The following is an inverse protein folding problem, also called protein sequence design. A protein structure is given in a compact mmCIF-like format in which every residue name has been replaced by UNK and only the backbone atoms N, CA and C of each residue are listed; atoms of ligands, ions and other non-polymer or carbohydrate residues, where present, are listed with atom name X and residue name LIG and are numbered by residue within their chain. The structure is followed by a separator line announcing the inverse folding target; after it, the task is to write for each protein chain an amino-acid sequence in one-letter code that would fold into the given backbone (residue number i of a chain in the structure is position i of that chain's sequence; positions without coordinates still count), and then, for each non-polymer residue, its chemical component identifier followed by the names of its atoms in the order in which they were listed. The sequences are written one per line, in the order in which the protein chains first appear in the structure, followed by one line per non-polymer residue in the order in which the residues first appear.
data_IF_470534877159
#
_entry.id   IF_470534877159
#
_cell.length_a   1.000
_cell.length_b   1.000
_cell.length_c   1.000
_cell.angle_alpha   90.00
_cell.angle_beta   90.00
_cell.angle_gamma   90.00
#
_symmetry.space_group_name_H-M   'P 1'
#
loop_
_entity.id
_entity.type
_entity.pdbx_description
1 polymer ?
#
# COMPACT_ATOMS: atom_id res chain seq x y z
N UNK A 1 -7.31 -4.14 -4.03
CA UNK A 1 -6.78 -4.27 -2.92
C UNK A 1 -6.06 -3.05 -2.61
N UNK A 2 -7.04 -2.61 -0.97
CA UNK A 2 -6.61 -1.76 -0.22
C UNK A 2 -5.82 -1.90 1.02
N UNK A 3 -4.12 -2.45 0.76
CA UNK A 3 -3.54 -2.82 2.17
C UNK A 3 -4.00 -2.21 3.17
N UNK A 4 -4.11 -0.78 3.26
CA UNK A 4 -3.97 0.05 4.18
C UNK A 4 -5.13 1.06 4.75
N UNK A 5 -6.09 0.35 4.53
CA UNK A 5 -8.04 1.09 4.34
C UNK A 5 -8.36 2.05 5.28
N UNK A 6 -7.88 1.72 6.28
CA UNK A 6 -8.34 3.09 7.37
C UNK A 6 -10.16 3.16 7.49
N UNK A 7 -10.89 3.96 7.19
CA UNK A 7 -12.08 4.87 7.49
C UNK A 7 -12.72 4.80 6.20
N UNK A 8 -11.73 5.38 5.50
CA UNK A 8 -12.43 6.33 3.78
C UNK A 8 -12.72 4.75 2.83
N UNK A 9 -13.86 4.79 2.42
CA UNK A 9 -14.10 3.76 1.65
C UNK A 9 -14.65 4.64 -0.09
N UNK A 10 -13.97 3.55 -0.97
CA UNK A 10 -14.04 4.00 -2.29
C UNK A 10 -14.65 3.49 -3.03
N UNK A 11 -15.03 4.36 -3.85
CA UNK A 11 -16.38 3.72 -4.93
C UNK A 11 -16.11 3.26 -5.65
N UNK A 12 -15.75 1.83 -5.44
CA UNK A 12 -14.99 1.18 -6.91
C UNK A 12 -15.38 -0.28 -5.78
N UNK A 13 -14.82 -1.45 -6.38
CA UNK A 13 -14.69 -2.87 -5.92
C UNK A 13 -13.58 -3.02 -5.00
N UNK A 14 -13.47 -3.10 -3.95
CA UNK A 14 -11.88 -3.00 -3.41
C UNK A 14 -12.15 -4.55 -2.54
N UNK A 15 -11.40 -5.06 -1.87
CA UNK A 15 -10.87 -5.84 -0.86
C UNK A 15 -9.96 -5.15 0.22
N UNK A 16 -10.68 -4.93 1.14
CA UNK A 16 -10.04 -3.76 2.37
C UNK A 16 -9.09 -4.40 3.79
N UNK A 17 -8.20 -4.24 3.65
CA UNK A 17 -7.51 -4.67 5.10
C UNK A 17 -6.98 -3.54 5.81
N UNK A 18 -6.77 -3.98 7.31
CA UNK A 18 -5.87 -2.91 7.92
C UNK A 18 -5.55 -3.67 9.25
N UNK A 19 -4.52 -3.32 9.87
CA UNK A 19 -4.26 -3.80 11.28
C UNK A 19 -5.14 -3.26 12.44
N UNK A 20 -5.84 -1.78 12.07
CA UNK A 20 -6.29 -1.10 13.31
C UNK A 20 -7.66 -1.97 13.12
N UNK A 21 -8.28 -2.09 14.63
CA UNK A 21 -9.64 -2.40 14.55
C UNK A 21 -10.62 -1.82 14.64
N UNK A 22 -10.70 -0.37 14.47
CA UNK A 22 -11.73 0.59 14.35
C UNK A 22 -11.59 1.15 12.69
N UNK A 23 -10.87 0.50 11.71
CA UNK A 23 -10.84 0.74 10.09
C UNK A 23 -12.12 -0.30 9.84
N UNK A 24 -12.64 0.41 8.79
CA UNK A 24 -13.62 -0.08 8.01
C UNK A 24 -13.17 -1.58 7.29
N UNK A 25 -12.66 -2.40 7.14
CA UNK A 25 -11.90 -3.72 6.85
C UNK A 25 -12.62 -4.69 6.61
N UNK A 26 -12.42 -5.93 5.32
CA UNK A 26 -13.01 -7.10 5.42
C UNK A 26 -11.97 -7.74 6.15
N UNK A 27 -10.40 -7.47 6.23
CA UNK A 27 -9.58 -8.35 7.05
C UNK A 27 -8.95 -7.62 7.98
N UNK A 28 -8.35 -7.74 8.78
CA UNK A 28 -7.72 -7.09 10.22
C UNK A 28 -6.65 -7.86 10.55
N UNK A 29 -5.48 -7.96 9.62
CA UNK A 29 -4.21 -8.74 9.12
C UNK A 29 -2.95 -7.40 9.27
N UNK A 30 -2.05 -7.81 9.86
CA UNK A 30 -0.52 -6.62 9.26
C UNK A 30 -0.56 -7.37 7.76
N UNK A 31 0.20 -6.42 6.63
CA UNK A 31 0.01 -6.51 5.37
C UNK A 31 0.71 -7.44 5.16
N UNK A 32 1.88 -7.75 5.76
CA UNK A 32 2.39 -8.99 5.08
C UNK A 32 1.71 -10.16 4.79
N UNK A 33 1.18 -10.48 6.59
CA UNK A 33 0.91 -11.48 6.45
C UNK A 33 -0.69 -11.85 5.56
N UNK A 34 -1.27 -10.68 5.12
CA UNK A 34 -2.04 -11.04 4.12
C UNK A 34 -2.07 -11.30 3.13
N UNK A 35 -0.86 -10.34 2.36
CA UNK A 35 -0.11 -10.52 0.74
C UNK A 35 -0.02 -12.61 1.13
N UNK A 36 0.93 -12.90 2.04
CA UNK A 36 1.30 -14.23 1.45
C UNK A 36 0.09 -15.10 1.92
N UNK A 37 -0.82 -14.81 2.46
CA UNK A 37 -2.00 -15.84 3.01
C UNK A 37 -3.30 -15.78 2.12
N UNK A 38 -3.29 -14.63 1.22
CA UNK A 38 -4.31 -14.21 -0.01
C UNK A 38 -4.34 -15.63 -0.55
N UNK A 39 -5.66 -16.49 -1.16
CA UNK A 39 -5.72 -17.84 -1.90
C UNK A 39 -6.10 -17.22 -3.02
N UNK A 40 -7.11 -15.38 -3.24
CA UNK A 40 -8.26 -15.01 -4.11
C UNK A 40 -7.42 -15.10 -5.24
N UNK A 41 -8.44 -14.56 -6.41
CA UNK A 41 -7.74 -13.75 -7.57
C UNK A 41 -6.66 -12.77 -7.23
N UNK A 42 -5.98 -12.81 -7.74
CA UNK A 42 -4.84 -11.45 -8.25
C UNK A 42 -5.51 -9.85 -8.45
N UNK A 43 -4.76 -8.68 -8.03
CA UNK A 43 -5.89 -7.80 -8.49
C UNK A 43 -4.75 -7.15 -9.68
N UNK A 44 -5.95 -6.07 -10.05
CA UNK A 44 -5.42 -5.13 -11.44
C UNK A 44 -4.62 -3.91 -10.48
N UNK A 45 -4.53 -3.72 -9.44
CA UNK A 45 -3.95 -2.72 -8.64
C UNK A 45 -4.48 -2.90 -7.29
N UNK A 46 -3.18 -2.12 -6.41
CA UNK A 46 -2.90 -2.44 -5.42
C UNK A 46 -2.56 -0.76 -4.34
N UNK A 47 -3.34 -0.68 -3.78
CA UNK A 47 -3.31 0.48 -2.80
C UNK A 47 -2.38 0.64 -1.59
N UNK A 48 -1.29 1.68 -1.61
CA UNK A 48 -0.94 1.59 -0.54
C UNK A 48 -0.26 2.62 -0.06
N UNK A 49 -1.29 3.02 1.39
CA UNK A 49 -1.85 4.36 2.12
C UNK A 49 -0.95 4.20 3.54
N UNK A 50 0.30 3.46 4.14
CA UNK A 50 0.86 3.34 5.11
C UNK A 50 1.15 4.54 5.84
N UNK A 51 0.81 4.78 7.28
CA UNK A 51 1.33 5.23 8.55
C UNK A 51 2.43 5.73 8.10
N UNK A 52 2.69 7.12 8.24
CA UNK A 52 4.16 7.94 8.20
C UNK A 52 4.84 7.18 9.27
N UNK A 53 4.16 7.07 10.24
CA UNK A 53 5.34 6.49 11.77
C UNK A 53 5.51 5.06 11.09
N UNK A 54 4.94 4.04 10.37
CA UNK A 54 5.46 2.76 9.79
C UNK A 54 6.32 3.03 8.82
N UNK A 55 6.60 4.04 8.05
CA UNK A 55 8.02 3.92 7.32
C UNK A 55 8.94 4.15 7.84
N UNK A 56 8.94 4.99 9.26
CA UNK A 56 10.14 5.45 10.37
C UNK A 56 11.01 4.43 11.14
N UNK A 57 9.83 4.13 12.01
CA UNK A 57 9.97 3.12 12.77
C UNK A 57 9.79 1.34 12.82
N UNK A 58 8.88 1.10 11.30
CA UNK A 58 8.74 -0.36 10.90
C UNK A 58 8.03 -1.76 11.17
N UNK A 59 8.22 -1.63 12.64
CA UNK A 59 7.87 -2.56 13.62
C UNK A 59 7.01 -2.68 14.45
N UNK A 60 6.08 -0.87 14.48
CA UNK A 60 5.18 -1.14 15.75
C UNK A 60 4.20 0.10 15.21
N UNK A 61 2.86 0.34 14.89
CA UNK A 61 1.82 0.59 14.73
C UNK A 61 0.51 0.68 15.93
N UNK A 62 0.56 2.05 16.63
CA UNK A 62 -0.41 2.16 17.41
C UNK A 62 -0.05 0.91 18.67
N UNK A 63 0.81 0.39 18.91
CA UNK A 63 1.58 -0.35 19.97
C UNK A 63 1.34 -1.47 19.60
N UNK A 64 0.93 -2.29 18.13
CA UNK A 64 0.84 -3.48 17.60
C UNK A 64 2.23 -3.47 16.44
N UNK A 65 2.61 -4.81 16.98
CA UNK A 65 3.53 -5.23 15.99
C UNK A 65 2.87 -5.49 14.85
N UNK A 66 3.52 -4.85 13.51
CA UNK A 66 4.16 -4.49 12.04
C UNK A 66 4.94 -5.12 11.47
N UNK A 67 4.95 -5.85 10.38
CA UNK A 67 5.86 -6.32 9.42
C UNK A 67 6.70 -5.00 9.00
N UNK A 68 8.27 -5.26 8.42
CA UNK A 68 8.53 -3.79 7.92
C UNK A 68 8.07 -3.88 6.37
N UNK A 69 8.37 -2.39 5.96
CA UNK A 69 7.83 -1.97 4.77
C UNK A 69 8.34 -2.61 3.33
N UNK A 70 9.47 -2.62 3.33
CA UNK A 70 10.27 -3.63 2.99
C UNK A 70 10.01 -4.94 2.62
N UNK A 71 9.63 -5.47 3.53
CA UNK A 71 8.73 -6.83 3.47
C UNK A 71 7.91 -7.05 2.61
N UNK A 72 6.88 -5.98 2.91
CA UNK A 72 5.62 -6.09 2.42
C UNK A 72 5.45 -5.67 1.00
N UNK A 73 6.69 -5.01 0.57
CA UNK A 73 6.74 -4.58 -1.19
C UNK A 73 7.44 -5.82 -1.54
N UNK A 74 7.98 -6.44 -1.21
CA UNK A 74 8.56 -7.88 -1.67
C UNK A 74 7.56 -9.09 -1.69
N UNK A 75 6.14 -8.67 -0.90
CA UNK A 75 4.97 -9.81 -1.07
C UNK A 75 4.15 -9.43 -1.90
N UNK A 76 3.86 -8.18 -2.49
CA UNK A 76 3.11 -7.40 -3.69
C UNK A 76 3.23 -8.44 -4.67
N UNK A 77 3.76 -9.23 -5.18
CA UNK A 77 4.19 -9.89 -6.59
C UNK A 77 2.99 -11.01 -6.00
N UNK A 78 2.87 -11.41 -4.78
CA UNK A 78 2.11 -12.91 -4.68
C UNK A 78 0.83 -12.55 -5.03
N UNK A 79 0.45 -11.15 -5.25
CA UNK A 79 -1.43 -10.86 -5.46
C UNK A 79 -1.46 -9.74 -6.54
N UNK A 80 -0.84 -9.52 -7.59
CA UNK A 80 -0.66 -8.48 -8.47
C UNK A 80 -0.65 -9.10 -9.55
N UNK A 81 -1.76 -9.10 -10.26
CA UNK A 81 -1.63 -9.20 -12.00
C UNK A 81 -0.27 -8.76 -13.32
N UNK A 82 0.16 -9.44 -13.46
CA UNK A 82 1.31 -9.40 -14.70
C UNK A 82 0.41 -7.83 -15.13
N UNK A 83 1.16 -6.90 -15.56
CA UNK A 83 1.10 -5.30 -16.01
C UNK A 83 -0.18 -5.08 -14.99
N UNK A 84 0.16 -5.42 -13.71
CA UNK A 84 -0.86 -4.78 -12.69
C UNK A 84 -0.31 -3.14 -12.60
N UNK A 85 -0.87 -2.75 -11.63
CA UNK A 85 -0.28 -1.03 -10.95
C UNK A 85 -0.45 -0.92 -9.51
N UNK A 86 0.72 -0.36 -8.93
CA UNK A 86 1.19 -0.24 -7.75
C UNK A 86 0.75 1.23 -7.21
N UNK A 87 -0.28 2.01 -6.88
CA UNK A 87 -0.39 3.46 -6.46
C UNK A 87 0.35 3.49 -4.95
N UNK A 88 0.76 4.33 -4.76
CA UNK A 88 1.91 4.64 -3.06
C UNK A 88 1.68 5.76 -3.09
N UNK A 89 0.86 6.29 -1.55
CA UNK A 89 1.07 7.95 -1.18
C UNK A 89 1.92 7.76 -0.26
N UNK A 90 2.54 9.07 -0.19
CA UNK A 90 3.77 8.87 0.93
C UNK A 90 4.66 10.28 0.37
N UNK A 91 6.11 9.56 0.57
CA UNK A 91 7.38 11.86 0.25
C UNK A 91 8.04 11.22 -0.91
N UNK A 92 7.77 9.57 -1.17
CA UNK A 92 8.70 9.32 -2.33
C UNK A 92 7.80 9.18 -4.21
N UNK A 93 8.53 9.50 -4.83
CA UNK A 93 7.62 9.01 -6.40
C UNK A 93 8.54 7.70 -6.64
N UNK A 94 9.11 7.10 -6.01
CA UNK A 94 9.21 5.50 -6.81
C UNK A 94 9.69 4.73 -5.24
N UNK A 95 8.32 3.61 -5.22
CA UNK A 95 8.24 2.96 -4.10
C UNK A 95 8.53 1.50 -4.13
N UNK A 96 8.37 0.87 -5.37
CA UNK A 96 8.27 -0.68 -5.86
C UNK A 96 9.98 -0.86 -6.40
N UNK A 97 10.36 0.22 -7.45
CA UNK A 97 11.33 0.33 -7.51
C UNK A 97 11.53 -0.74 -8.82
N UNK A 98 12.22 -0.44 -9.61
CA UNK A 98 13.40 -0.98 -10.69
C UNK A 98 13.59 -2.44 -10.97
N UNK A 99 14.34 -2.36 -9.36
CA UNK A 99 14.70 -4.10 -8.75
C UNK A 99 13.20 -4.92 -8.76
N UNK A 100 12.00 -4.57 -8.25
CA UNK A 100 10.95 -5.25 -8.46
C UNK A 100 10.53 -5.57 -9.66
N UNK A 101 10.55 -4.73 -10.91
CA UNK A 101 10.36 -5.00 -12.26
C UNK A 101 9.30 -3.86 -12.02
N UNK A 102 9.11 -2.80 -11.20
CA UNK A 102 8.25 -1.70 -12.13
C UNK A 102 8.98 -0.28 -12.55
N UNK A 103 7.81 0.09 -13.15
CA UNK A 103 8.04 1.63 -13.99
C UNK A 103 7.20 2.68 -14.05
N UNK A 104 8.25 3.72 -12.83
CA UNK A 104 6.49 5.04 -12.68
C UNK A 104 6.08 5.67 -13.93
N UNK A 105 4.75 5.31 -14.02
CA UNK A 105 3.93 5.71 -15.05
C UNK A 105 3.66 6.76 -14.51
N UNK A 106 3.19 7.42 -13.37
CA UNK A 106 2.73 8.81 -13.30
C UNK A 106 2.97 9.00 -11.67
N UNK A 107 3.18 10.53 -11.45
CA UNK A 107 3.27 11.11 -9.93
C UNK A 107 2.27 12.39 -9.96
N UNK A 108 1.73 12.32 -8.85
CA UNK A 108 1.16 13.36 -8.66
C UNK A 108 1.41 13.74 -6.94
N UNK A 109 1.51 15.36 -7.40
CA UNK A 109 1.84 15.81 -5.74
C UNK A 109 0.63 16.72 -5.40
N UNK A 110 0.00 16.16 -4.27
CA UNK A 110 -0.97 16.20 -3.52
C UNK A 110 -0.63 17.71 -2.31
N UNK A 111 -1.00 19.14 -2.25
CA UNK A 111 -0.69 20.31 -1.44
C UNK A 111 -1.72 20.10 -0.68
N UNK A 112 -0.97 20.19 0.91
CA UNK A 112 -1.67 20.39 2.24
C UNK A 112 -1.57 22.13 2.48
N UNK A 113 -1.35 22.73 1.73
CA UNK A 113 -1.09 24.29 2.43
C UNK A 113 -0.20 24.57 3.17
N UNK A 114 0.73 23.45 3.28
CA UNK A 114 1.76 24.28 4.19
C UNK A 114 1.22 23.66 6.15
N UNK A 115 0.27 23.48 6.42
CA UNK A 115 -0.20 22.79 7.34
C UNK A 115 0.29 21.91 8.14
N UNK A 116 0.37 20.37 7.04
CA UNK A 116 1.04 19.29 6.99
C UNK A 116 2.33 18.99 6.15
N UNK A 117 2.79 18.14 5.66
CA UNK A 117 3.89 17.62 4.94
C UNK A 117 2.92 16.82 3.49
N UNK A 118 3.34 17.70 2.07
CA UNK A 118 2.62 17.35 0.90
C UNK A 118 2.75 16.10 0.74
N UNK A 119 1.90 15.47 0.06
CA UNK A 119 1.20 13.80 -0.42
C UNK A 119 2.06 13.68 -1.62
N UNK A 120 2.89 12.69 -1.73
CA UNK A 120 3.19 12.18 -2.96
C UNK A 120 2.54 11.00 -3.51
N UNK A 121 1.47 10.81 -4.64
CA UNK A 121 1.18 9.76 -5.14
C UNK A 121 1.82 9.42 -6.55
N UNK A 122 2.11 8.32 -6.16
CA UNK A 122 2.70 7.51 -7.52
C UNK A 122 2.32 6.29 -7.76
N UNK A 123 1.91 6.06 -9.32
CA UNK A 123 2.00 5.26 -9.73
C UNK A 123 2.73 4.20 -10.33
N UNK A 124 3.17 3.14 -10.12
CA UNK A 124 3.82 1.92 -10.71
C UNK A 124 3.52 0.66 -11.75
N UNK A 125 3.60 0.62 -12.87
CA UNK A 125 3.22 -0.37 -13.35
C UNK A 125 4.52 -1.66 -13.02
N UNK A 126 4.01 -2.69 -12.88
CA UNK A 126 4.90 -3.43 -13.07
C UNK A 126 4.79 -4.02 -14.54
N UNK A 127 6.20 -4.51 -15.36
CA UNK A 127 6.47 -4.85 -16.27
C UNK A 127 6.34 -5.72 -17.33
N UNK A 128 5.47 -6.66 -16.40
CA UNK A 128 5.53 -7.84 -16.69
C UNK A 128 4.01 -8.64 -15.60
#
# INVERSE_FOLDING_TARGET
MNLFAGRTKLNIDEVRNDLDEEALADYRMDAVEFLRTWKGEKFDTVLLDPPYAFRKSMEMYKGIKCSPFRQMKDEIMNVLKEGGKVITFGYHSNTMGAGRGFTVEKVCLFSHGGAIHDTIASVERHCR
#
